data_IF_425030303826
#
_entry.id   IF_425030303826
#
_cell.length_a   1.000
_cell.length_b   1.000
_cell.length_c   1.000
_cell.angle_alpha   90.00
_cell.angle_beta   90.00
_cell.angle_gamma   90.00
#
_symmetry.space_group_name_H-M   'P 1'
#
loop_
_entity.id
_entity.type
_entity.pdbx_description
1 polymer ?
#
# COMPACT_ATOMS: atom_id res chain seq x y z
N UNK A 1 6.84 14.03 -1.46
CA UNK A 1 6.91 13.67 -0.28
C UNK A 1 6.77 12.24 -0.02
N UNK A 2 7.01 11.06 0.07
CA UNK A 2 6.75 9.63 0.56
C UNK A 2 6.82 9.42 1.74
N UNK A 3 5.90 9.24 2.15
CA UNK A 3 5.80 8.37 3.64
C UNK A 3 5.22 6.77 3.34
N UNK A 4 6.46 6.24 4.09
CA UNK A 4 6.45 4.57 4.09
C UNK A 4 7.49 3.88 5.00
N UNK A 5 7.22 3.03 5.22
CA UNK A 5 8.06 2.07 6.01
C UNK A 5 9.43 1.53 5.66
N UNK A 6 9.17 0.97 4.15
CA UNK A 6 10.61 0.37 3.55
C UNK A 6 10.01 0.50 2.03
N UNK A 7 10.68 0.48 1.25
CA UNK A 7 10.44 0.28 -0.26
C UNK A 7 11.64 -1.15 -0.80
N UNK A 8 11.19 -2.06 -0.91
CA UNK A 8 12.17 -3.55 -1.22
C UNK A 8 11.76 -4.32 -2.29
N UNK A 9 12.62 -5.10 -2.76
CA UNK A 9 12.26 -6.29 -3.46
C UNK A 9 11.76 -7.98 -3.31
N UNK A 10 11.91 -7.64 -1.65
CA UNK A 10 11.61 -9.04 -1.10
C UNK A 10 12.91 -9.64 -0.63
N UNK A 11 13.18 -10.45 -1.16
CA UNK A 11 14.85 -11.19 -1.41
C UNK A 11 15.88 -10.59 -1.75
N UNK A 12 14.98 -9.96 -2.85
CA UNK A 12 16.13 -9.16 -3.89
C UNK A 12 16.82 -7.68 -3.33
N UNK A 13 16.66 -7.84 -2.17
CA UNK A 13 17.23 -6.64 -1.61
C UNK A 13 15.75 -5.36 -1.79
N UNK A 14 16.76 -3.83 -1.51
CA UNK A 14 16.34 -3.21 -1.63
C UNK A 14 15.73 -2.36 -2.65
N UNK A 15 14.64 -1.29 -2.93
CA UNK A 15 14.18 -1.17 -4.38
C UNK A 15 15.71 -0.36 -5.22
N UNK A 16 16.27 -0.37 -5.97
CA UNK A 16 17.49 0.20 -6.36
C UNK A 16 17.25 1.72 -6.98
N UNK A 17 16.13 1.97 -7.48
CA UNK A 17 16.49 3.76 -8.22
C UNK A 17 15.32 4.42 -6.85
N UNK A 18 14.75 3.67 -5.89
CA UNK A 18 13.98 4.30 -4.60
C UNK A 18 14.79 4.72 -3.78
N UNK A 19 15.84 3.77 -3.74
CA UNK A 19 17.30 3.62 -2.73
C UNK A 19 17.86 5.25 -2.74
N UNK A 20 18.51 5.11 -4.44
CA UNK A 20 19.06 6.36 -5.35
C UNK A 20 18.60 7.62 -4.74
N UNK A 21 16.72 7.50 -5.14
CA UNK A 21 16.47 8.74 -5.49
C UNK A 21 16.26 9.57 -3.84
N UNK A 22 16.50 8.77 -2.77
CA UNK A 22 16.63 8.98 -1.11
C UNK A 22 17.57 9.12 -1.09
N UNK A 23 18.76 8.92 -1.53
CA UNK A 23 20.21 9.18 -1.09
C UNK A 23 20.74 10.50 -1.70
N UNK A 24 19.94 10.51 -3.04
CA UNK A 24 20.65 12.31 -4.01
C UNK A 24 19.53 13.31 -3.30
N UNK A 25 18.62 12.89 -2.65
CA UNK A 25 17.48 14.26 -2.18
C UNK A 25 16.31 14.14 -2.90
N UNK A 26 16.29 13.60 -4.07
CA UNK A 26 15.28 13.60 -4.95
C UNK A 26 13.79 13.48 -4.84
N UNK A 27 13.74 12.56 -3.47
CA UNK A 27 12.78 11.85 -2.89
C UNK A 27 12.99 12.63 -1.53
N UNK A 28 11.96 13.44 -1.09
CA UNK A 28 11.86 13.46 0.79
C UNK A 28 11.02 12.52 0.95
N UNK A 29 11.46 11.27 1.98
CA UNK A 29 11.18 10.70 3.00
C UNK A 29 10.85 11.30 4.44
N UNK A 30 9.06 10.95 4.46
CA UNK A 30 8.59 10.85 6.25
C UNK A 30 9.04 9.43 6.41
N UNK A 31 9.89 8.99 7.30
CA UNK A 31 10.27 7.56 7.37
C UNK A 31 9.05 6.86 8.98
N UNK A 32 8.07 6.22 8.69
CA UNK A 32 7.44 5.65 9.17
C UNK A 32 7.75 4.28 9.47
N UNK A 33 6.37 3.04 10.28
CA UNK A 33 6.34 1.48 10.45
C UNK A 33 5.03 1.69 9.88
N UNK A 34 4.66 0.29 9.25
CA UNK A 34 3.90 -0.35 9.00
C UNK A 34 2.82 0.06 9.96
N UNK A 35 2.71 -0.06 11.34
CA UNK A 35 1.41 -0.58 11.80
C UNK A 35 1.49 1.36 12.58
N UNK A 36 2.31 1.76 12.32
CA UNK A 36 1.79 3.61 12.33
C UNK A 36 0.88 3.95 11.55
N UNK A 37 1.49 3.73 10.11
CA UNK A 37 0.63 4.08 9.10
C UNK A 37 -0.90 3.54 8.83
N UNK A 38 -1.02 2.49 9.09
CA UNK A 38 -1.77 1.44 9.23
C UNK A 38 -2.92 2.27 10.70
N UNK A 39 -2.37 2.95 11.87
CA UNK A 39 -3.08 3.67 12.82
C UNK A 39 -3.63 4.63 12.51
N UNK A 40 -2.77 5.88 12.04
CA UNK A 40 -3.37 6.64 11.32
C UNK A 40 -4.25 7.27 10.23
N UNK A 41 -4.15 5.58 9.36
CA UNK A 41 -5.21 5.44 7.99
C UNK A 41 -6.66 5.09 9.26
N UNK A 42 -6.61 4.26 10.62
CA UNK A 42 -7.85 3.87 11.24
C UNK A 42 -8.46 5.00 11.75
N UNK A 43 -7.29 6.31 11.88
CA UNK A 43 -7.86 7.25 12.82
C UNK A 43 -8.68 8.25 12.21
N UNK A 44 -8.76 8.56 10.65
CA UNK A 44 -9.83 8.69 9.40
C UNK A 44 -10.86 7.58 9.35
N UNK A 45 -10.58 6.44 9.17
CA UNK A 45 -11.27 5.32 8.81
C UNK A 45 -12.72 5.73 10.04
N UNK A 46 -12.54 5.90 11.42
CA UNK A 46 -12.90 5.82 12.39
C UNK A 46 -13.88 7.59 12.53
N UNK A 47 -13.13 8.60 11.67
CA UNK A 47 -13.56 9.88 11.78
C UNK A 47 -12.90 10.51 13.24
N UNK A 48 -12.01 10.12 13.89
CA UNK A 48 -10.78 10.74 14.55
C UNK A 48 -9.72 11.49 14.46
N UNK A 49 -9.41 12.61 14.90
CA UNK A 49 -8.21 13.12 15.07
C UNK A 49 -7.00 12.66 15.08
N UNK A 50 -7.03 11.76 15.19
CA UNK A 50 -5.25 10.83 15.76
C UNK A 50 -5.72 9.46 16.18
N UNK A 51 -4.81 8.77 15.92
CA UNK A 51 -4.67 7.52 16.77
C UNK A 51 -3.91 6.91 17.80
N UNK A 52 -3.90 7.07 18.82
CA UNK A 52 -2.51 6.55 20.05
C UNK A 52 -1.79 5.34 19.79
N UNK A 53 -0.22 5.08 19.92
CA UNK A 53 0.29 3.67 20.07
C UNK A 53 1.62 3.80 20.74
N UNK A 54 1.72 2.34 21.31
CA UNK A 54 3.19 2.24 21.81
C UNK A 54 4.59 1.82 21.09
N UNK A 55 4.11 1.21 20.07
CA UNK A 55 4.93 0.79 19.32
C UNK A 55 6.30 1.16 18.75
N UNK A 56 6.67 2.88 19.12
CA UNK A 56 7.29 3.53 18.14
C UNK A 56 8.12 3.96 19.52
N UNK A 57 7.80 3.82 20.71
CA UNK A 57 8.61 4.15 22.12
C UNK A 57 9.88 3.61 22.05
N UNK A 58 11.23 4.28 22.29
CA UNK A 58 12.42 4.39 21.98
C UNK A 58 12.73 4.26 20.89
N UNK A 59 12.38 3.95 19.73
CA UNK A 59 12.47 4.27 18.09
C UNK A 59 12.76 5.59 17.90
N UNK A 60 14.13 5.17 17.26
CA UNK A 60 14.64 6.73 16.44
C UNK A 60 13.70 7.17 15.24
N UNK A 61 13.22 6.71 14.83
CA UNK A 61 12.09 6.86 13.92
C UNK A 61 11.33 8.78 14.74
N UNK A 62 11.01 8.56 16.26
CA UNK A 62 10.39 9.68 16.67
C UNK A 62 11.61 10.78 16.46
N UNK A 63 12.61 10.71 16.20
CA UNK A 63 13.56 12.19 16.51
C UNK A 63 13.24 12.78 14.89
N UNK A 64 13.03 11.97 13.52
CA UNK A 64 12.77 12.60 12.61
C UNK A 64 11.49 12.83 12.39
N UNK A 65 10.06 12.82 13.00
CA UNK A 65 8.93 13.32 13.00
C UNK A 65 8.09 14.37 13.97
N UNK A 66 8.16 15.45 13.48
CA UNK A 66 8.04 16.45 14.25
C UNK A 66 6.19 16.64 14.04
N UNK A 67 5.94 15.76 13.56
CA UNK A 67 4.27 15.90 13.03
C UNK A 67 3.61 14.66 14.21
N UNK A 68 4.44 13.90 14.74
CA UNK A 68 4.24 12.97 16.00
C UNK A 68 4.23 13.59 17.29
N UNK A 69 3.29 13.39 18.19
CA UNK A 69 3.63 13.77 19.79
C UNK A 69 3.64 12.75 20.45
N UNK A 70 4.49 12.36 21.57
CA UNK A 70 4.60 11.80 22.71
C UNK A 70 3.65 12.53 23.87
N UNK A 71 3.40 11.47 24.70
CA UNK A 71 2.11 12.17 25.89
C UNK A 71 2.36 10.82 26.58
N UNK A 72 2.40 11.29 27.95
CA UNK A 72 2.04 9.99 28.78
C UNK A 72 0.46 10.00 28.82
N UNK A 73 -0.22 8.66 29.35
CA UNK A 73 -1.49 7.94 29.31
C UNK A 73 -2.38 8.52 29.64
N UNK A 74 -3.41 9.15 29.67
CA UNK A 74 -4.22 9.78 30.48
C UNK A 74 -4.56 8.79 31.72
N UNK A 75 -4.67 7.16 31.41
CA UNK A 75 -5.42 6.53 32.12
C UNK A 75 -4.28 5.76 32.87
N UNK A 76 -3.27 6.11 33.18
CA UNK A 76 -1.91 5.25 33.35
C UNK A 76 -0.78 6.44 33.95
N UNK A 77 0.49 6.24 35.20
CA UNK A 77 0.88 6.35 35.12
C UNK A 77 2.79 6.16 34.48
N UNK A 78 3.51 6.93 33.94
CA UNK A 78 4.89 5.96 33.26
C UNK A 78 4.44 5.16 32.26
N UNK A 79 3.77 6.05 31.34
CA UNK A 79 2.78 5.37 30.62
C UNK A 79 2.99 5.55 29.04
N UNK A 80 4.61 6.50 28.66
CA UNK A 80 4.25 7.21 26.99
C UNK A 80 3.37 6.28 26.34
N UNK A 81 2.66 6.99 25.28
CA UNK A 81 1.60 6.59 24.11
C UNK A 81 1.99 7.95 23.17
N UNK A 82 2.57 7.57 21.72
CA UNK A 82 2.91 8.53 20.34
C UNK A 82 0.93 8.73 20.19
N UNK A 83 0.89 9.90 19.84
CA UNK A 83 -0.51 10.02 19.10
C UNK A 83 0.01 10.34 17.56
N UNK A 84 -0.29 9.42 16.50
CA UNK A 84 -0.44 9.41 15.08
C UNK A 84 -1.44 10.31 14.76
N UNK A 85 -1.54 11.60 14.13
CA UNK A 85 -2.60 12.30 13.19
C UNK A 85 -2.94 11.89 12.08
N UNK A 86 -4.31 11.69 12.00
CA UNK A 86 -4.78 11.38 11.22
C UNK A 86 -4.61 10.89 9.46
N UNK A 87 -4.37 10.00 8.95
CA UNK A 87 -3.77 10.32 7.50
C UNK A 87 -5.18 10.06 6.49
N UNK A 88 -5.45 11.02 6.06
CA UNK A 88 -7.05 11.39 4.95
C UNK A 88 -6.27 11.11 3.73
N UNK A 89 -6.37 10.29 2.87
CA UNK A 89 -6.43 10.00 1.44
C UNK A 89 -7.27 10.85 0.54
N UNK A 90 -6.65 11.37 -0.31
CA UNK A 90 -7.69 12.12 -1.49
C UNK A 90 -8.09 10.79 -2.38
N UNK A 91 -7.26 9.78 -2.38
CA UNK A 91 -7.40 8.75 -3.71
C UNK A 91 -6.51 7.57 -2.72
N UNK A 92 -7.25 6.29 -2.83
CA UNK A 92 -6.83 4.81 -2.78
C UNK A 92 -6.87 4.26 -3.74
N UNK A 93 -5.42 3.57 -4.15
CA UNK A 93 -5.18 2.80 -5.28
C UNK A 93 -5.01 1.63 -4.85
N UNK A 94 -5.84 0.49 -5.80
CA UNK A 94 -5.89 -0.83 -4.59
C UNK A 94 -6.10 -2.08 -5.99
N UNK A 95 -5.65 -3.28 -6.08
CA UNK A 95 -5.32 -4.36 -7.02
C UNK A 95 -5.96 -5.20 -6.12
N UNK A 96 -6.69 -5.92 -7.28
CA UNK A 96 -7.74 -7.04 -5.98
C UNK A 96 -7.74 -8.04 -7.10
N UNK A 97 -8.07 -9.29 -6.43
CA UNK A 97 -8.14 -10.89 -7.82
C UNK A 97 -9.67 -10.31 -8.39
N UNK A 98 -11.03 -9.77 -7.41
CA UNK A 98 -11.68 -9.51 -8.73
C UNK A 98 -13.34 -8.70 -7.88
N UNK A 99 -14.11 -8.49 -8.71
CA UNK A 99 -14.81 -7.48 -8.50
C UNK A 99 -16.43 -8.12 -9.30
N UNK A 100 -17.11 -7.95 -8.90
CA UNK A 100 -18.60 -7.96 -9.54
C UNK A 100 -19.18 -6.93 -10.31
N UNK A 101 -20.25 -6.84 -10.71
CA UNK A 101 -20.74 -6.24 -11.88
C UNK A 101 -21.78 -5.21 -10.79
N UNK A 102 -21.73 -5.15 -9.78
CA UNK A 102 -22.60 -4.16 -8.28
C UNK A 102 -21.75 -3.10 -8.22
N UNK A 103 -20.55 -3.30 -8.42
CA UNK A 103 -19.23 -2.21 -7.71
C UNK A 103 -18.26 -3.18 -6.62
N UNK A 104 -18.70 -4.14 -5.83
CA UNK A 104 -18.16 -5.21 -5.18
C UNK A 104 -16.71 -5.46 -5.06
N UNK A 105 -15.55 -5.46 -4.72
CA UNK A 105 -14.51 -6.01 -4.94
C UNK A 105 -14.28 -6.65 -3.70
N UNK A 106 -13.29 -7.84 -3.74
CA UNK A 106 -13.22 -9.24 -3.56
C UNK A 106 -11.92 -8.98 -3.02
N UNK A 107 -11.52 -8.62 -1.62
CA UNK A 107 -10.09 -8.29 -1.34
C UNK A 107 -9.75 -9.40 -0.06
N UNK A 108 -10.27 -10.06 0.06
CA UNK A 108 -10.03 -11.75 0.78
C UNK A 108 -9.50 -11.24 1.71
N UNK A 109 -8.60 -11.97 2.22
CA UNK A 109 -7.85 -11.59 3.73
C UNK A 109 -6.68 -10.44 3.83
N UNK A 110 -6.69 -8.97 2.66
CA UNK A 110 -6.01 -8.18 2.99
C UNK A 110 -6.73 -7.38 3.49
N UNK A 111 -7.19 -7.44 4.93
CA UNK A 111 -8.02 -6.01 5.18
C UNK A 111 -7.23 -4.81 5.47
N UNK A 112 -5.73 -4.40 5.21
CA UNK A 112 -5.36 -3.58 5.07
C UNK A 112 -5.90 -2.56 3.81
N UNK A 113 -6.26 -3.09 2.33
CA UNK A 113 -7.37 -2.95 1.53
C UNK A 113 -8.83 -2.06 2.09
N UNK A 114 -8.68 -2.64 2.97
CA UNK A 114 -10.61 -2.10 3.65
C UNK A 114 -10.43 -1.47 4.55
N UNK A 115 -9.63 -0.92 5.22
CA UNK A 115 -9.12 0.34 6.01
C UNK A 115 -8.38 1.41 4.90
N UNK A 116 -7.91 0.78 3.88
CA UNK A 116 -7.40 2.58 2.83
C UNK A 116 -8.57 2.63 2.24
N UNK A 117 -9.72 1.88 1.79
CA UNK A 117 -10.95 2.10 1.17
C UNK A 117 -11.86 2.96 2.03
N UNK A 118 -12.01 2.74 3.04
CA UNK A 118 -12.42 3.65 3.74
C UNK A 118 -12.12 5.29 4.75
N UNK A 119 -10.59 4.76 4.75
CA UNK A 119 -9.98 5.89 4.90
C UNK A 119 -9.77 7.28 3.84
N UNK A 120 -9.80 6.78 3.00
CA UNK A 120 -10.03 7.29 1.53
C UNK A 120 -11.57 8.14 1.35
N UNK A 121 -11.05 9.33 0.38
CA UNK A 121 -11.99 10.21 -0.27
C UNK A 121 -12.37 9.10 -1.50
N UNK A 122 -12.21 8.62 -2.32
CA UNK A 122 -12.18 8.02 -3.64
C UNK A 122 -11.52 6.78 -3.07
N UNK A 123 -12.09 5.43 -4.09
CA UNK A 123 -11.01 3.94 -4.34
C UNK A 123 -11.07 4.14 -5.71
N UNK A 124 -9.99 3.46 -5.98
CA UNK A 124 -9.87 3.25 -7.81
C UNK A 124 -9.09 1.77 -7.37
N UNK A 125 -9.80 0.91 -7.91
CA UNK A 125 -9.60 -1.00 -8.09
C UNK A 125 -9.57 -1.40 -9.00
N UNK A 126 -8.32 -2.05 -9.39
CA UNK A 126 -7.75 -2.38 -10.95
C UNK A 126 -8.05 -4.25 -10.36
N UNK A 127 -8.54 -4.75 -11.32
CA UNK A 127 -8.97 -6.53 -10.70
C UNK A 127 -8.64 -7.23 -11.56
N UNK A 128 -8.12 -8.58 -11.78
CA UNK A 128 -7.62 -9.72 -12.62
C UNK A 128 -9.03 -10.03 -13.35
N UNK A 129 -10.37 -10.20 -12.56
CA UNK A 129 -11.56 -10.46 -13.36
C UNK A 129 -12.56 -9.54 -12.98
N UNK A 130 -13.75 -9.71 -13.04
CA UNK A 130 -15.20 -9.48 -13.24
C UNK A 130 -15.98 -11.22 -12.46
N UNK A 131 -16.48 -11.21 -11.40
CA UNK A 131 -16.95 -12.33 -10.89
C UNK A 131 -18.40 -12.59 -11.14
N UNK A 132 -18.98 -13.58 -11.70
CA UNK A 132 -20.46 -13.92 -12.07
C UNK A 132 -21.30 -13.90 -10.85
N UNK A 133 -21.87 -12.94 -10.87
CA UNK A 133 -23.06 -13.15 -9.51
C UNK A 133 -22.66 -11.49 -8.30
N UNK A 134 -23.01 -11.58 -7.45
CA UNK A 134 -23.17 -11.00 -6.58
C UNK A 134 -22.01 -11.23 -4.91
N UNK A 135 -20.97 -10.57 -5.10
CA UNK A 135 -20.05 -10.91 -4.13
C UNK A 135 -20.59 -10.76 -2.17
N UNK A 136 -21.38 -9.85 -2.12
CA UNK A 136 -22.03 -10.00 -0.77
C UNK A 136 -23.00 -10.97 -1.04
N UNK A 137 -23.53 -11.83 -1.37
CA UNK A 137 -24.57 -12.74 -1.21
C UNK A 137 -24.26 -14.23 -1.42
N UNK A 138 -22.42 -14.37 -1.64
CA UNK A 138 -21.68 -15.64 -1.69
C UNK A 138 -21.26 -15.66 -0.27
N UNK A 139 -21.79 -16.71 0.43
CA UNK A 139 -21.65 -17.10 1.58
C UNK A 139 -19.77 -17.15 2.36
N UNK A 140 -18.86 -17.53 0.97
CA UNK A 140 -17.76 -17.72 1.31
C UNK A 140 -17.02 -16.78 1.10
N UNK A 141 -17.17 -15.89 -0.02
CA UNK A 141 -16.70 -14.57 -0.46
C UNK A 141 -16.98 -13.01 0.44
N UNK A 142 -18.09 -13.45 0.67
CA UNK A 142 -18.86 -11.85 1.37
C UNK A 142 -18.52 -11.71 2.59
N UNK A 143 -17.74 -12.45 3.20
CA UNK A 143 -16.58 -11.72 4.51
C UNK A 143 -15.40 -11.14 4.43
N UNK A 144 -14.60 -11.51 2.86
CA UNK A 144 -13.75 -10.88 2.29
C UNK A 144 -14.15 -9.68 1.21
N UNK A 145 -15.06 -9.17 1.27
CA UNK A 145 -15.86 -8.28 0.25
C UNK A 145 -15.75 -7.07 0.51
N UNK A 146 -14.95 -5.56 0.01
CA UNK A 146 -15.68 -4.59 0.40
C UNK A 146 -17.14 -3.95 -0.88
N UNK A 147 -17.96 -3.53 -0.05
CA UNK A 147 -19.21 -3.16 -0.94
C UNK A 147 -18.78 -1.86 -1.85
N UNK A 148 -19.41 -1.93 -2.85
CA UNK A 148 -19.52 -1.11 -3.78
C UNK A 148 -19.18 0.52 -3.27
N UNK A 149 -20.73 0.82 -2.80
CA UNK A 149 -20.18 1.91 -2.43
C UNK A 149 -18.66 3.12 -1.74
N UNK A 150 -17.42 2.19 -1.44
CA UNK A 150 -16.56 2.19 -0.66
C UNK A 150 -15.75 2.32 -2.29
N UNK A 151 -16.23 2.03 -3.41
CA UNK A 151 -15.49 2.20 -5.09
C UNK A 151 -16.00 3.05 -5.62
N UNK A 152 -15.22 4.11 -6.21
CA UNK A 152 -15.78 4.62 -7.24
C UNK A 152 -15.59 4.35 -8.77
N UNK A 153 -14.52 3.57 -8.80
CA UNK A 153 -13.81 3.16 -10.45
C UNK A 153 -13.16 1.93 -10.25
N UNK A 154 -13.69 0.55 -10.97
CA UNK A 154 -13.03 -0.79 -11.47
C UNK A 154 -12.87 -0.39 -12.72
N UNK A 155 -11.60 -1.04 -12.84
CA UNK A 155 -10.93 -1.51 -14.06
C UNK A 155 -10.07 -3.06 -14.65
N UNK A 156 -10.11 -3.78 -15.27
CA UNK A 156 -9.87 -5.05 -15.39
C UNK A 156 -7.86 -4.42 -15.39
N UNK A 157 -7.47 -5.42 -15.18
CA UNK A 157 -5.75 -5.57 -15.45
C UNK A 157 -5.53 -6.88 -15.29
N UNK A 158 -5.37 -7.53 -16.32
CA UNK A 158 -4.68 -8.83 -16.07
C UNK A 158 -3.30 -8.98 -15.93
N UNK A 159 -3.17 -9.34 -14.56
CA UNK A 159 -1.57 -9.85 -14.01
C UNK A 159 -1.38 -8.69 -13.53
N UNK A 160 -2.59 -7.80 -13.08
CA UNK A 160 -1.89 -6.24 -12.76
C UNK A 160 -1.00 -6.26 -11.83
N UNK A 161 -0.15 -7.54 -10.63
CA UNK A 161 0.63 -7.08 -9.91
C UNK A 161 1.46 -7.49 -9.80
N UNK A 162 1.46 -8.04 -11.64
CA UNK A 162 3.03 -8.51 -11.75
C UNK A 162 4.14 -7.35 -11.99
N UNK A 163 5.40 -7.25 -11.67
CA UNK A 163 5.99 -8.58 -11.51
C UNK A 163 5.91 -9.45 -10.05
N UNK A 164 5.16 -8.66 -9.07
CA UNK A 164 4.79 -9.21 -7.35
C UNK A 164 4.10 -10.39 -8.02
N UNK A 165 3.66 -11.20 -6.85
CA UNK A 165 2.72 -12.08 -6.92
C UNK A 165 1.61 -11.56 -6.31
N UNK A 166 0.19 -11.92 -7.15
CA UNK A 166 -1.18 -12.16 -6.53
C UNK A 166 -1.88 -13.50 -5.68
N UNK A 167 -1.68 -13.21 -3.96
CA UNK A 167 -2.17 -14.54 -3.80
C UNK A 167 -3.07 -14.92 -4.09
N UNK A 168 -2.82 -16.62 -3.98
CA UNK A 168 -3.92 -17.56 -4.48
C UNK A 168 -4.20 -17.54 -5.91
N UNK A 169 -3.74 -16.33 -6.84
CA UNK A 169 -3.74 -16.46 -8.35
C UNK A 169 -2.66 -16.30 -8.93
N UNK A 170 -1.42 -16.00 -9.03
CA UNK A 170 -0.25 -16.53 -9.44
C UNK A 170 0.61 -15.81 -8.50
N UNK A 171 1.88 -16.91 -8.48
CA UNK A 171 3.47 -16.39 -7.85
C UNK A 171 4.01 -15.08 -8.33
N UNK A 172 5.00 -14.32 -7.33
CA UNK A 172 6.14 -13.05 -8.07
C UNK A 172 6.74 -13.96 -9.26
N UNK A 173 6.81 -13.14 -9.79
CA UNK A 173 8.09 -13.56 -11.16
C UNK A 173 9.47 -13.18 -10.76
N UNK A 174 10.17 -13.79 -9.89
CA UNK A 174 11.69 -14.28 -9.27
C UNK A 174 12.34 -13.82 -10.58
N UNK A 175 12.40 -14.23 -11.36
CA UNK A 175 13.61 -14.06 -12.36
C UNK A 175 13.83 -12.60 -13.12
N UNK A 176 12.02 -12.24 -13.37
CA UNK A 176 12.14 -10.93 -13.42
C UNK A 176 12.55 -10.06 -12.42
N UNK A 177 12.17 -10.01 -11.24
CA UNK A 177 12.51 -9.30 -10.03
C UNK A 177 13.88 -8.83 -9.71
N UNK A 178 15.08 -10.42 -9.84
CA UNK A 178 16.24 -10.69 -10.10
C UNK A 178 16.95 -9.38 -11.34
N UNK A 179 16.03 -9.52 -12.61
CA UNK A 179 16.75 -8.94 -13.73
C UNK A 179 16.45 -7.53 -13.37
N UNK A 180 15.50 -7.04 -12.65
CA UNK A 180 15.21 -5.44 -12.51
C UNK A 180 16.02 -5.29 -11.35
N UNK A 181 16.45 -5.72 -10.71
CA UNK A 181 17.36 -5.25 -9.46
C UNK A 181 18.55 -5.27 -9.94
N UNK A 182 19.09 -6.10 -10.69
CA UNK A 182 20.63 -5.93 -11.62
C UNK A 182 20.86 -4.48 -12.47
N UNK A 183 19.35 -4.31 -13.40
CA UNK A 183 19.34 -3.34 -14.35
C UNK A 183 19.11 -2.23 -13.88
N UNK A 184 18.42 -2.25 -12.46
CA UNK A 184 18.48 -0.33 -11.89
C UNK A 184 19.04 -0.38 -10.81
N UNK A 185 20.33 -0.96 -10.85
CA UNK A 185 21.66 -0.69 -10.39
C UNK A 185 21.62 0.73 -10.76
N UNK A 186 22.44 0.58 -12.25
CA UNK A 186 22.62 1.98 -12.81
C UNK A 186 21.40 2.74 -13.68
N UNK A 187 22.18 3.97 -14.12
CA UNK A 187 21.11 4.94 -14.91
C UNK A 187 20.63 4.15 -16.13
N UNK A 188 22.50 3.62 -16.69
CA UNK A 188 21.99 3.56 -18.09
C UNK A 188 21.23 1.99 -17.94
N UNK A 189 21.68 0.74 -17.37
CA UNK A 189 20.60 0.19 -17.17
C UNK A 189 19.15 0.11 -17.07
N UNK A 190 18.66 0.90 -15.95
CA UNK A 190 17.20 0.96 -15.93
C UNK A 190 17.12 1.70 -16.97
N UNK A 191 17.48 2.41 -17.63
CA UNK A 191 16.88 3.29 -19.39
C UNK A 191 16.32 2.06 -20.21
N UNK A 192 17.77 1.17 -19.84
CA UNK A 192 17.04 -0.42 -21.11
C UNK A 192 15.89 -1.11 -20.81
N UNK A 193 15.96 -1.12 -19.14
CA UNK A 193 14.67 -1.84 -18.38
C UNK A 193 13.45 -1.12 -19.03
N UNK A 194 13.46 0.38 -18.85
CA UNK A 194 12.48 0.84 -19.34
C UNK A 194 11.89 0.75 -20.76
N UNK A 195 13.03 0.94 -21.47
CA UNK A 195 12.87 0.50 -22.75
C UNK A 195 11.93 -0.49 -22.74
N UNK A 196 12.69 -1.52 -22.40
CA UNK A 196 12.12 -3.48 -22.95
C UNK A 196 11.03 -3.14 -22.44
N UNK A 197 10.28 -2.84 -20.90
CA UNK A 197 9.53 -3.20 -20.57
C UNK A 197 8.37 -2.52 -20.20
N UNK A 198 8.74 -1.47 -20.68
CA UNK A 198 7.39 -0.12 -20.42
C UNK A 198 7.01 0.90 -21.74
N UNK A 199 8.14 1.23 -22.34
CA UNK A 199 7.95 1.73 -23.70
C UNK A 199 7.58 1.16 -24.76
N UNK A 200 8.55 -0.17 -24.66
CA UNK A 200 7.89 -0.97 -26.03
C UNK A 200 6.30 -1.20 -25.95
N UNK A 201 6.00 -1.88 -25.16
CA UNK A 201 4.76 -2.63 -24.82
C UNK A 201 3.44 -1.82 -24.66
N UNK A 202 3.77 -0.16 -25.19
CA UNK A 202 2.73 1.35 -25.22
C UNK A 202 2.42 0.82 -27.26
N UNK A 203 4.03 0.54 -27.40
CA UNK A 203 3.78 0.49 -29.42
C UNK A 203 2.86 -0.35 -29.59
N UNK A 204 2.46 -1.45 -29.37
CA UNK A 204 2.15 -2.46 -29.21
C UNK A 204 0.16 -2.44 -29.13
#
# INVERSE_FOLDING_TARGET
TLETSAVSLGEFGPAPRFTAAIKSGAIKMKDATCPALHAALQASEKGVPFMPLRGLIGSDVLKHRDDWKVIDSPFANDDPIVLLPAIKPDVALIHTPMADRFGNVWIGRQRELATMAHAAHKTIATVEKIHDGNLLEDPMLAAGTLPGFYVETIAIAERGAWPLGLPDFYPSDADHLAEYARMAATEEGFAEYLDKYVYEKRAA
#
